data_IF_078828437487
#
_entry.id   IF_078828437487
#
_cell.length_a   1.000
_cell.length_b   1.000
_cell.length_c   1.000
_cell.angle_alpha   90.00
_cell.angle_beta   90.00
_cell.angle_gamma   90.00
#
_symmetry.space_group_name_H-M   'P 1'
#
loop_
_entity.id
_entity.type
_entity.pdbx_description
1 polymer ?
#
# COMPACT_ATOMS: atom_id res chain seq x y z
N UNK A 1 -10.99 10.82 7.16
CA UNK A 1 -9.73 9.87 7.12
C UNK A 1 -10.17 8.27 6.67
N UNK A 2 -11.69 7.97 7.09
CA UNK A 2 -12.37 6.61 6.41
C UNK A 2 -11.71 5.58 4.92
N UNK A 3 -11.68 7.22 3.73
CA UNK A 3 -11.40 6.33 2.61
C UNK A 3 -9.91 6.46 2.68
N UNK A 4 -9.00 6.44 3.54
CA UNK A 4 -7.58 6.20 3.30
C UNK A 4 -7.21 5.11 4.21
N UNK A 5 -8.33 4.99 5.73
CA UNK A 5 -7.88 3.68 5.87
C UNK A 5 -9.15 2.52 4.85
N UNK A 6 -9.58 2.39 4.26
CA UNK A 6 -10.15 1.50 3.25
C UNK A 6 -9.46 1.04 2.18
N UNK A 7 -8.56 2.03 1.94
CA UNK A 7 -7.56 1.69 1.00
C UNK A 7 -6.35 1.35 1.69
N UNK A 8 -5.80 1.34 2.77
CA UNK A 8 -4.86 0.81 3.30
C UNK A 8 -5.39 -0.43 3.44
N UNK A 9 -6.53 -1.24 4.12
CA UNK A 9 -6.88 -2.06 4.38
C UNK A 9 -7.00 -2.61 2.81
N UNK A 10 -7.06 -1.92 2.04
CA UNK A 10 -7.23 -3.20 0.56
C UNK A 10 -5.62 -3.15 -0.10
N UNK A 11 -5.04 -2.43 0.11
CA UNK A 11 -3.28 -2.85 0.28
C UNK A 11 -2.77 -3.70 0.91
N UNK A 12 -3.45 -3.47 2.09
CA UNK A 12 -2.73 -4.88 3.36
C UNK A 12 -3.61 -6.09 2.74
N UNK A 13 -4.45 -6.10 2.06
CA UNK A 13 -5.43 -7.77 1.71
C UNK A 13 -4.78 -8.28 0.56
N UNK A 14 -4.62 -7.55 -0.36
CA UNK A 14 -4.35 -7.48 -1.46
C UNK A 14 -2.66 -8.02 -1.75
N UNK A 15 -1.51 -7.35 -0.70
CA UNK A 15 -1.00 -7.96 -0.44
C UNK A 15 -0.29 -9.55 0.49
N UNK A 16 -1.41 -9.46 1.20
CA UNK A 16 -1.50 -10.84 2.22
C UNK A 16 -1.97 -12.17 0.98
N UNK A 17 -2.72 -11.74 0.16
CA UNK A 17 -2.94 -12.58 -0.65
C UNK A 17 -1.90 -12.93 -1.88
N UNK A 18 -1.06 -12.34 -2.23
CA UNK A 18 0.16 -12.51 -2.77
C UNK A 18 1.11 -13.30 -1.88
N UNK A 19 0.91 -12.72 -0.84
CA UNK A 19 2.34 -13.66 0.16
C UNK A 19 1.68 -15.14 0.60
N UNK A 20 0.44 -15.14 0.63
CA UNK A 20 -0.05 -16.49 1.48
C UNK A 20 -0.02 -17.48 -0.11
N UNK A 21 -1.35 -17.21 -0.65
CA UNK A 21 -2.00 -17.92 -2.25
C UNK A 21 -1.01 -18.28 -3.39
N UNK A 22 0.14 -17.04 -3.28
CA UNK A 22 1.22 -17.80 -4.44
C UNK A 22 2.64 -17.38 -4.53
N UNK A 23 3.15 -18.10 -5.48
CA UNK A 23 4.40 -18.29 -6.36
C UNK A 23 5.45 -17.73 -6.22
N UNK A 24 5.61 -16.72 -5.50
CA UNK A 24 6.70 -15.32 -6.03
C UNK A 24 8.00 -15.58 -6.02
N UNK A 25 8.66 -15.15 -6.92
CA UNK A 25 10.30 -15.25 -6.21
C UNK A 25 10.60 -14.61 -5.16
N UNK A 26 11.66 -14.72 -4.67
CA UNK A 26 12.84 -13.96 -3.47
C UNK A 26 12.37 -12.22 -3.44
N UNK A 27 13.12 -11.94 -4.61
CA UNK A 27 12.44 -10.69 -5.05
C UNK A 27 11.19 -9.78 -5.10
N UNK A 28 10.58 -10.63 -5.61
CA UNK A 28 9.60 -10.38 -6.11
C UNK A 28 8.47 -10.64 -4.65
N UNK A 29 8.76 -11.12 -3.83
CA UNK A 29 8.24 -11.58 -2.22
C UNK A 29 9.07 -10.48 -1.22
N UNK A 30 10.13 -10.08 -1.61
CA UNK A 30 10.87 -8.62 -0.57
C UNK A 30 9.92 -7.50 -1.22
N UNK A 31 9.43 -7.58 -2.63
CA UNK A 31 8.78 -6.20 -3.02
C UNK A 31 7.22 -6.07 -1.72
N UNK A 32 6.38 -7.40 -2.37
CA UNK A 32 5.06 -7.40 -1.60
C UNK A 32 5.41 -7.58 0.23
N UNK A 33 5.85 -8.12 0.28
CA UNK A 33 6.37 -7.75 2.40
C UNK A 33 6.87 -6.71 2.49
N UNK A 34 7.35 -5.61 1.71
CA UNK A 34 7.66 -4.19 1.79
C UNK A 34 6.46 -3.60 1.99
N UNK A 35 5.17 -3.59 0.76
CA UNK A 35 4.54 -3.14 0.48
C UNK A 35 3.45 -3.04 1.79
N UNK A 36 3.01 -4.65 2.47
CA UNK A 36 2.40 -4.94 3.49
C UNK A 36 2.80 -3.99 4.52
N UNK A 37 3.96 -4.13 5.28
CA UNK A 37 4.83 -3.59 6.04
C UNK A 37 4.33 -1.99 6.21
N UNK A 38 4.52 -1.45 5.01
CA UNK A 38 4.36 -0.05 5.06
C UNK A 38 2.50 0.39 4.74
N UNK A 39 1.85 -0.24 4.63
CA UNK A 39 0.52 -0.76 5.19
C UNK A 39 0.33 -0.30 6.37
N UNK A 40 1.00 -1.52 6.94
CA UNK A 40 0.48 -2.09 8.32
C UNK A 40 0.79 -0.46 9.23
N UNK A 41 1.64 -0.10 8.92
CA UNK A 41 2.75 0.94 9.65
C UNK A 41 1.97 2.22 9.77
N UNK A 42 0.77 2.37 8.66
CA UNK A 42 0.48 3.63 8.23
C UNK A 42 -0.97 3.57 8.94
N UNK A 43 -1.50 2.13 8.83
CA UNK A 43 -3.08 1.61 9.50
C UNK A 43 -2.57 2.09 10.95
N UNK A 44 -1.55 1.92 11.92
CA UNK A 44 -1.04 1.88 13.04
C UNK A 44 -1.39 3.11 13.39
N UNK A 45 -0.21 3.91 12.73
CA UNK A 45 -0.70 5.41 13.04
C UNK A 45 -1.90 5.87 12.62
N UNK A 46 -2.65 5.37 12.25
CA UNK A 46 -4.11 6.16 12.17
C UNK A 46 -5.15 5.61 13.59
N UNK A 47 -4.63 4.61 13.74
CA UNK A 47 -5.24 3.86 14.99
C UNK A 47 -4.21 4.96 16.49
N UNK A 48 -3.69 5.42 16.11
CA UNK A 48 -2.44 6.07 17.20
C UNK A 48 -3.36 7.51 17.45
N UNK A 49 -4.03 8.13 16.22
CA UNK A 49 -4.64 9.61 16.71
C UNK A 49 -5.68 9.24 17.56
N UNK A 50 -6.03 10.41 18.68
CA UNK A 50 -7.48 10.30 19.46
C UNK A 50 -8.44 10.80 18.85
N UNK A 51 -8.14 11.65 17.82
CA UNK A 51 -9.52 12.34 16.49
C UNK A 51 -8.73 12.43 14.91
N UNK A 52 -9.17 10.88 14.62
CA UNK A 52 -8.89 10.94 13.19
C UNK A 52 -9.53 11.80 12.28
N UNK A 53 -10.48 12.42 12.57
CA UNK A 53 -11.22 13.63 11.98
C UNK A 53 -10.66 14.69 11.74
N UNK A 54 -9.61 15.27 12.86
CA UNK A 54 -9.26 16.56 13.30
C UNK A 54 -7.92 16.92 12.06
N UNK A 55 -7.85 18.03 11.72
CA UNK A 55 -7.34 18.42 10.93
C UNK A 55 -5.69 18.17 10.84
N UNK A 56 -5.23 18.02 11.95
CA UNK A 56 -4.17 18.01 12.36
C UNK A 56 -3.92 16.61 12.37
N UNK A 57 -4.82 15.39 12.65
CA UNK A 57 -4.26 14.32 12.40
C UNK A 57 -3.86 13.57 10.82
N UNK A 58 -4.88 14.43 10.19
CA UNK A 58 -4.66 14.47 8.57
C UNK A 58 -3.38 15.16 8.48
N UNK A 59 -2.75 16.18 8.59
CA UNK A 59 -1.54 16.48 8.24
C UNK A 59 -0.25 15.82 8.45
N UNK A 60 -0.81 15.50 9.83
CA UNK A 60 0.26 14.90 10.55
C UNK A 60 0.99 13.41 9.14
N UNK A 61 -0.74 12.78 9.36
CA UNK A 61 -0.53 11.47 8.75
C UNK A 61 -0.20 12.02 7.20
N UNK A 62 -0.56 12.85 6.36
CA UNK A 62 -0.38 13.51 5.31
C UNK A 62 1.43 13.48 5.42
N UNK A 63 2.27 14.35 5.72
CA UNK A 63 3.44 14.26 6.08
C UNK A 63 4.20 12.95 6.31
N UNK A 64 4.08 11.94 7.18
CA UNK A 64 4.28 10.84 7.44
C UNK A 64 4.35 9.55 6.36
N UNK A 65 3.19 9.98 6.14
CA UNK A 65 3.01 8.72 5.11
C UNK A 65 3.26 8.77 3.71
N UNK A 66 3.47 9.61 2.92
CA UNK A 66 4.13 10.01 1.59
C UNK A 66 5.26 9.23 1.30
N UNK A 67 6.41 9.14 2.00
CA UNK A 67 7.61 8.30 1.47
C UNK A 67 6.77 6.97 1.90
N UNK A 68 5.95 6.46 2.31
CA UNK A 68 5.82 4.89 2.15
C UNK A 68 4.81 4.87 0.96
N UNK A 69 3.76 5.76 0.76
CA UNK A 69 3.00 5.91 0.07
C UNK A 69 3.84 5.79 -1.70
N UNK A 70 4.91 6.52 -1.65
CA UNK A 70 5.60 6.60 -2.85
C UNK A 70 6.35 5.28 -3.32
N UNK A 71 6.92 4.24 -2.04
CA UNK A 71 7.45 3.48 -2.10
C UNK A 71 6.71 2.39 -2.20
N UNK A 72 4.67 2.15 -1.93
CA UNK A 72 3.97 1.08 -2.47
C UNK A 72 3.80 1.12 -3.92
N UNK A 73 3.78 2.67 -4.41
CA UNK A 73 3.12 2.59 -5.80
C UNK A 73 4.59 2.24 -6.71
N UNK A 74 5.61 2.62 -6.41
CA UNK A 74 6.91 2.23 -6.97
C UNK A 74 7.29 0.70 -7.01
N UNK A 75 6.85 -0.23 -5.84
CA UNK A 75 6.74 -1.13 -5.78
C UNK A 75 6.15 -2.33 -6.57
N UNK A 76 4.86 -2.08 -6.84
CA UNK A 76 4.06 -2.23 -7.69
C UNK A 76 3.88 -2.11 -9.16
N UNK A 77 4.75 -0.60 -9.49
CA UNK A 77 4.86 -0.41 -10.87
C UNK A 77 5.97 -1.39 -11.41
N UNK A 78 7.36 -1.75 -10.47
CA UNK A 78 8.31 -2.21 -10.66
C UNK A 78 7.97 -3.92 -10.74
N UNK A 79 7.01 -4.35 -9.86
CA UNK A 79 6.18 -5.74 -10.10
C UNK A 79 5.59 -5.83 -11.48
N UNK A 80 4.67 -5.17 -12.10
CA UNK A 80 3.86 -4.47 -12.89
C UNK A 80 4.70 -4.36 -14.18
N UNK A 81 6.07 -3.71 -14.49
CA UNK A 81 6.22 -3.78 -15.50
C UNK A 81 7.74 -5.33 -15.77
N UNK A 82 7.07 -6.31 -14.70
CA UNK A 82 7.70 -7.74 -14.97
C UNK A 82 9.64 -7.26 -14.88
N UNK A 83 10.12 -6.20 -14.22
CA UNK A 83 11.59 -6.76 -14.20
C UNK A 83 12.16 -7.77 -13.55
N UNK A 84 11.27 -8.34 -12.09
CA UNK A 84 11.38 -9.16 -11.42
C UNK A 84 11.32 -10.58 -12.14
N UNK A 85 10.60 -10.29 -12.75
CA UNK A 85 10.06 -11.88 -13.71
C UNK A 85 8.05 -11.63 -13.54
N UNK A 86 7.66 -12.43 -14.28
CA UNK A 86 6.13 -12.56 -14.92
C UNK A 86 5.15 -12.71 -13.79
N UNK A 87 4.15 -11.95 -13.07
CA UNK A 87 3.06 -12.47 -12.94
C UNK A 87 2.15 -12.87 -13.42
N UNK A 88 1.89 -14.09 -12.86
CA UNK A 88 -0.10 -14.43 -13.39
C UNK A 88 -1.14 -13.39 -13.36
N UNK A 89 -2.05 -14.07 -13.83
CA UNK A 89 -3.69 -12.66 -13.79
C UNK A 89 -4.02 -12.63 -12.46
N UNK A 90 -3.77 -13.40 -11.35
CA UNK A 90 -4.42 -13.39 -10.44
C UNK A 90 -3.12 -12.19 -9.47
N UNK A 91 -1.78 -12.96 -9.37
CA UNK A 91 -0.85 -11.55 -8.51
C UNK A 91 -1.11 -10.09 -9.80
N UNK A 92 -1.19 -9.93 -11.11
CA UNK A 92 -1.31 -8.58 -11.47
C UNK A 92 -2.10 -8.12 -10.74
N UNK A 93 -3.46 -8.58 -10.78
CA UNK A 93 -4.71 -8.11 -10.19
C UNK A 93 -4.71 -7.61 -8.97
N UNK A 94 -3.95 -8.42 -8.03
CA UNK A 94 -3.69 -8.24 -6.88
C UNK A 94 -2.98 -6.49 -6.50
N UNK A 95 -1.38 -6.38 -7.43
CA UNK A 95 -0.62 -5.56 -7.83
C UNK A 95 -1.32 -4.25 -8.11
N UNK A 96 -1.98 -4.49 -9.43
CA UNK A 96 -2.78 -3.66 -9.54
C UNK A 96 -3.72 -2.81 -8.66
N UNK A 97 -4.76 -3.42 -7.84
CA UNK A 97 -5.70 -2.75 -6.88
C UNK A 97 -4.83 -2.29 -5.43
N UNK A 98 -3.25 -2.69 -5.42
CA UNK A 98 -2.08 -2.17 -4.49
C UNK A 98 -1.61 -0.86 -5.12
N UNK A 99 -1.41 -0.71 -6.35
CA UNK A 99 -0.93 0.29 -7.01
C UNK A 99 -2.23 1.39 -7.22
N UNK A 100 -3.58 0.98 -7.45
CA UNK A 100 -4.96 2.23 -7.42
C UNK A 100 -5.36 2.84 -6.20
N UNK A 101 -4.88 1.72 -4.70
CA UNK A 101 -5.51 2.12 -3.45
C UNK A 101 -4.23 3.00 -3.61
N UNK A 102 -3.16 2.86 -3.66
CA UNK A 102 -2.00 3.72 -3.14
C UNK A 102 -2.25 5.36 -3.43
N UNK A 103 -2.59 5.07 -5.30
CA UNK A 103 -2.86 6.34 -5.59
C UNK A 103 -4.14 7.22 -5.45
N UNK A 104 -4.83 6.41 -4.98
CA UNK A 104 -5.98 7.31 -4.18
C UNK A 104 -5.92 7.66 -2.71
N UNK A 105 -4.90 7.25 -1.77
CA UNK A 105 -4.75 7.83 -0.77
C UNK A 105 -3.96 9.12 -1.53
N UNK A 106 -3.35 9.27 -2.22
CA UNK A 106 -2.23 10.06 -2.23
C UNK A 106 -3.28 11.38 -2.62
N UNK A 107 -4.00 10.98 -3.48
CA UNK A 107 -5.08 12.12 -3.56
C UNK A 107 -6.09 12.66 -2.42
N UNK A 108 -5.95 11.93 -1.35
CA UNK A 108 -6.94 12.23 -0.05
C UNK A 108 -6.04 13.36 0.58
N UNK A 109 -5.06 12.89 0.45
CA UNK A 109 -3.81 14.24 1.65
C UNK A 109 -3.50 14.98 0.90
N UNK A 110 -3.25 16.16 1.63
CA UNK A 110 -3.47 17.51 1.45
C UNK A 110 -2.16 17.75 0.92
N UNK A 111 -1.66 18.75 0.13
CA UNK A 111 -0.10 19.14 -0.43
C UNK A 111 0.43 19.51 0.73
#
# INVERSE_FOLDING_TARGET
MQAVVHNLLEISHSADALLLDTNLNDAQHGFVQAMYADAKRMLDMVVSFPDVNSPRALEVFSYESRSHLSSIIGYAELLLDGDEGSLDDFQVACVMRINAAGAQIMRFLPG
#
